data_IF_557602479002
#
_entry.id   IF_557602479002
#
_cell.length_a   1.000
_cell.length_b   1.000
_cell.length_c   1.000
_cell.angle_alpha   90.00
_cell.angle_beta   90.00
_cell.angle_gamma   90.00
#
_symmetry.space_group_name_H-M   'P 1'
#
loop_
_entity.id
_entity.type
_entity.pdbx_description
1 polymer ?
#
# COMPACT_ATOMS: atom_id res chain seq x y z
N UNK A 1 -71.69 8.57 13.72
CA UNK A 1 -70.40 9.19 12.68
C UNK A 1 -69.94 9.77 13.09
N UNK A 2 -68.54 9.49 13.02
CA UNK A 2 -67.19 10.57 12.57
C UNK A 2 -67.05 11.18 13.98
N UNK A 3 -65.84 10.70 14.90
CA UNK A 3 -64.34 10.65 14.26
C UNK A 3 -63.86 10.05 15.72
N UNK A 4 -63.18 8.72 15.93
CA UNK A 4 -62.19 8.55 16.96
C UNK A 4 -60.93 10.11 16.86
N UNK A 5 -60.46 9.68 17.78
CA UNK A 5 -58.86 9.94 17.84
C UNK A 5 -58.24 11.53 16.89
N UNK A 6 -57.76 12.41 17.31
CA UNK A 6 -56.87 13.68 17.12
C UNK A 6 -55.66 13.92 18.07
N UNK A 7 -55.20 12.96 18.36
CA UNK A 7 -53.62 13.23 18.52
C UNK A 7 -53.24 13.93 20.09
N UNK A 8 -53.06 12.40 21.02
CA UNK A 8 -51.96 12.31 22.12
C UNK A 8 -50.78 12.56 20.98
N UNK A 9 -50.62 14.12 21.55
CA UNK A 9 -48.85 14.32 20.78
C UNK A 9 -47.76 13.79 21.92
N UNK A 10 -48.04 13.10 22.20
CA UNK A 10 -46.77 12.22 23.44
C UNK A 10 -46.37 10.91 23.07
N UNK A 11 -45.68 10.76 22.97
CA UNK A 11 -45.16 9.48 22.08
C UNK A 11 -44.65 9.32 20.72
N UNK A 12 -43.47 9.73 20.33
CA UNK A 12 -42.86 8.95 19.53
C UNK A 12 -41.61 9.87 19.14
N UNK A 13 -40.80 10.38 19.91
CA UNK A 13 -39.06 11.06 19.82
C UNK A 13 -38.82 9.37 19.43
N UNK A 14 -38.43 8.63 18.97
CA UNK A 14 -37.90 7.96 17.61
C UNK A 14 -36.27 8.60 17.98
N UNK A 15 -35.67 8.79 19.19
CA UNK A 15 -34.28 8.29 18.72
C UNK A 15 -33.80 7.66 17.56
N UNK A 16 -34.13 8.07 16.61
CA UNK A 16 -33.25 6.98 15.41
C UNK A 16 -32.00 7.54 15.87
N UNK A 17 -31.38 6.89 16.61
CA UNK A 17 -29.84 6.13 16.98
C UNK A 17 -29.78 5.50 15.61
N UNK A 18 -29.31 6.15 14.02
CA UNK A 18 -28.56 5.43 13.22
C UNK A 18 -27.24 5.26 14.06
N UNK A 19 -27.61 3.90 14.52
CA UNK A 19 -26.00 3.22 14.83
C UNK A 19 -25.79 2.99 13.23
N UNK A 20 -24.74 3.85 12.87
CA UNK A 20 -23.67 3.50 11.60
C UNK A 20 -22.91 2.36 12.28
N UNK A 21 -23.72 1.06 11.62
CA UNK A 21 -22.48 0.01 11.51
C UNK A 21 -22.01 0.70 11.05
N UNK A 22 -20.18 0.96 11.47
CA UNK A 22 -19.17 0.75 11.79
C UNK A 22 -18.95 -0.92 11.34
N UNK A 23 -19.21 -1.33 9.76
CA UNK A 23 -18.38 -2.70 9.65
C UNK A 23 -17.01 -2.45 9.50
N UNK A 24 -16.76 -2.82 10.96
CA UNK A 24 -15.35 -3.02 11.54
C UNK A 24 -14.27 -3.75 10.33
N UNK A 25 -13.76 -3.06 9.49
CA UNK A 25 -13.48 -3.67 8.21
C UNK A 25 -12.26 -4.48 8.88
N UNK A 26 -12.21 -5.92 7.85
CA UNK A 26 -11.39 -6.81 8.73
C UNK A 26 -10.12 -7.00 7.47
N UNK A 27 -9.27 -5.58 7.50
CA UNK A 27 -8.24 -5.08 6.93
C UNK A 27 -7.37 -6.71 6.70
N UNK A 28 -6.86 -7.32 7.99
CA UNK A 28 -6.28 -8.31 8.20
C UNK A 28 -6.12 -9.44 7.03
N UNK A 29 -8.22 -9.89 7.07
CA UNK A 29 -8.07 -11.07 6.21
C UNK A 29 -8.00 -10.85 4.88
N UNK A 30 -8.35 -9.07 4.29
CA UNK A 30 -8.94 -8.77 3.75
C UNK A 30 -7.54 -8.35 2.24
N UNK A 31 -6.56 -8.34 2.95
CA UNK A 31 -4.95 -7.59 2.54
C UNK A 31 -3.97 -9.63 2.00
N UNK A 32 -4.81 -10.33 2.49
CA UNK A 32 -3.81 -11.58 1.83
C UNK A 32 -4.18 -11.88 0.57
N UNK A 33 -2.69 -12.58 0.30
CA UNK A 33 -2.63 -12.99 -1.39
C UNK A 33 -1.62 -12.19 -1.56
N UNK A 34 -2.04 -11.92 -2.97
CA UNK A 34 -0.83 -11.54 -4.28
C UNK A 34 -1.02 -10.10 -4.74
N UNK A 35 -0.78 -9.25 -4.48
CA UNK A 35 -0.62 -7.80 -5.25
C UNK A 35 0.38 -7.37 -6.07
N UNK A 36 0.10 -6.58 -6.90
CA UNK A 36 1.09 -6.09 -7.91
C UNK A 36 0.58 -4.54 -7.53
N UNK A 37 1.60 -3.97 -6.96
CA UNK A 37 1.86 -2.66 -6.74
C UNK A 37 2.73 -1.87 -7.59
N UNK A 38 2.31 -0.35 -7.59
CA UNK A 38 2.93 0.67 -8.87
C UNK A 38 2.92 2.05 -8.10
N UNK A 39 4.11 2.40 -8.37
CA UNK A 39 4.58 3.60 -7.73
C UNK A 39 5.27 4.55 -8.98
N UNK A 40 4.45 5.62 -9.44
CA UNK A 40 5.52 5.85 -10.95
C UNK A 40 5.66 7.66 -10.62
N UNK A 41 6.45 7.82 -10.56
CA UNK A 41 6.74 9.25 -10.49
C UNK A 41 7.92 9.63 -11.92
N UNK A 42 7.69 11.13 -12.00
CA UNK A 42 8.77 11.36 -13.23
C UNK A 42 10.34 11.31 -12.99
N UNK A 43 10.71 10.39 -14.18
CA UNK A 43 12.12 9.50 -13.89
C UNK A 43 11.83 8.69 -12.52
N UNK A 44 10.94 8.05 -12.23
CA UNK A 44 11.61 6.54 -11.40
C UNK A 44 9.70 6.05 -11.93
N UNK A 45 10.16 4.83 -11.57
CA UNK A 45 9.07 4.29 -11.90
C UNK A 45 9.14 2.55 -10.52
N UNK A 46 8.60 2.15 -9.87
CA UNK A 46 8.28 0.64 -9.33
C UNK A 46 7.67 0.00 -9.80
N UNK A 47 7.54 -1.13 -9.92
CA UNK A 47 7.01 -2.38 -10.45
C UNK A 47 7.18 -3.76 -8.86
N UNK A 48 6.08 -3.69 -7.82
CA UNK A 48 6.43 -4.33 -7.26
C UNK A 48 5.33 -5.68 -7.19
N UNK A 49 5.91 -6.92 -7.04
CA UNK A 49 4.96 -8.25 -7.15
C UNK A 49 5.33 -8.27 -5.48
N UNK A 50 3.64 -8.20 -4.46
CA UNK A 50 3.89 -8.30 -2.79
C UNK A 50 2.90 -9.69 -2.30
N UNK A 51 3.16 -10.48 -1.55
CA UNK A 51 2.50 -11.35 -1.19
C UNK A 51 2.27 -11.16 0.76
N UNK A 52 1.11 -11.03 0.60
CA UNK A 52 1.02 -10.53 2.54
C UNK A 52 0.64 -12.20 3.04
N UNK A 53 0.97 -12.91 3.61
CA UNK A 53 1.11 -14.39 4.17
C UNK A 53 -0.37 -13.83 5.94
N UNK A 54 -0.49 -14.62 6.08
CA UNK A 54 -1.23 -14.91 7.69
C UNK A 54 -0.21 -14.98 8.53
N UNK A 55 0.56 -15.26 8.62
CA UNK A 55 1.89 -15.36 9.73
C UNK A 55 2.43 -14.10 9.93
N UNK A 56 2.16 -13.02 9.43
CA UNK A 56 2.45 -11.77 9.22
C UNK A 56 3.68 -11.47 9.06
N UNK A 57 3.75 -12.44 7.81
CA UNK A 57 5.09 -11.80 7.13
C UNK A 57 4.83 -11.56 5.42
N UNK A 58 5.59 -10.52 4.96
CA UNK A 58 5.47 -10.76 3.17
C UNK A 58 6.74 -10.84 2.81
N UNK A 59 6.58 -11.11 1.42
CA UNK A 59 7.63 -11.59 0.60
C UNK A 59 7.41 -10.80 -0.66
N UNK A 60 8.44 -10.22 -1.85
CA UNK A 60 8.00 -9.82 -2.97
C UNK A 60 9.06 -9.18 -4.22
N UNK A 61 9.15 -9.33 -4.82
CA UNK A 61 10.01 -9.40 -6.47
C UNK A 61 9.27 -8.18 -6.81
N UNK A 62 10.57 -7.30 -7.15
CA UNK A 62 10.14 -6.49 -8.23
C UNK A 62 11.41 -5.59 -9.25
N UNK A 63 11.02 -4.98 -10.04
CA UNK A 63 11.57 -4.02 -11.02
C UNK A 63 11.35 -2.57 -10.44
N UNK A 64 12.86 -1.65 -10.21
CA UNK A 64 12.85 -0.26 -10.35
C UNK A 64 13.44 0.81 -11.06
N UNK A 65 13.11 1.14 -11.94
CA UNK A 65 13.54 1.96 -13.04
C UNK A 65 13.76 3.37 -12.38
N UNK A 66 15.22 4.02 -12.63
CA UNK A 66 15.51 5.35 -12.47
C UNK A 66 15.94 5.92 -13.93
N UNK A 67 15.62 7.37 -13.77
CA UNK A 67 16.32 7.94 -14.86
C UNK A 67 17.71 8.72 -14.41
N UNK A 68 18.78 8.76 -14.46
CA UNK A 68 20.05 9.70 -13.88
C UNK A 68 20.57 10.26 -15.34
N UNK A 69 20.06 11.80 -14.63
CA UNK A 69 20.20 12.92 -15.73
C UNK A 69 22.06 13.25 -15.48
N UNK A 70 23.05 12.80 -16.78
CA UNK A 70 24.00 13.10 -16.72
C UNK A 70 24.50 14.53 -17.45
N UNK A 71 23.53 14.89 -18.39
CA UNK A 71 23.76 16.19 -18.36
C UNK A 71 22.70 16.96 -18.78
N UNK A 72 22.02 18.29 -18.99
CA UNK A 72 20.63 19.10 -19.32
C UNK A 72 19.95 18.11 -20.49
N UNK A 73 19.28 17.67 -19.86
CA UNK A 73 18.29 16.87 -20.86
C UNK A 73 19.13 15.49 -21.55
N UNK A 74 19.65 14.85 -21.30
CA UNK A 74 20.37 13.76 -21.12
C UNK A 74 19.70 12.85 -20.51
N UNK A 75 19.53 11.79 -20.14
CA UNK A 75 18.86 10.72 -19.33
C UNK A 75 19.63 9.14 -19.61
N UNK A 76 20.18 8.79 -18.56
CA UNK A 76 20.50 7.10 -18.66
C UNK A 76 19.36 6.48 -17.77
N UNK A 77 18.79 5.52 -18.43
CA UNK A 77 17.91 4.66 -18.13
C UNK A 77 18.26 3.60 -16.94
N UNK A 78 18.24 3.36 -15.77
CA UNK A 78 18.68 2.14 -15.61
C UNK A 78 17.78 1.17 -14.54
N UNK A 79 17.89 0.05 -14.63
CA UNK A 79 17.05 -0.75 -14.35
C UNK A 79 17.66 -2.02 -12.81
N UNK A 80 16.66 -1.66 -11.75
CA UNK A 80 17.03 -2.47 -11.22
C UNK A 80 16.41 -3.89 -10.84
N UNK A 81 16.70 -5.10 -10.69
CA UNK A 81 15.94 -6.09 -9.80
C UNK A 81 15.80 -5.86 -8.27
N UNK A 82 14.53 -5.87 -7.40
CA UNK A 82 14.86 -5.93 -6.34
C UNK A 82 13.99 -7.31 -5.66
N UNK A 83 14.13 -8.17 -4.65
CA UNK A 83 13.48 -9.24 -4.07
C UNK A 83 13.76 -8.74 -2.25
N UNK A 84 12.37 -9.12 -1.88
CA UNK A 84 12.52 -8.65 -0.35
C UNK A 84 11.47 -9.49 0.20
N UNK A 85 12.12 -9.22 1.70
CA UNK A 85 10.87 -10.13 2.74
C UNK A 85 10.67 -9.15 3.94
N UNK A 86 9.54 -9.50 4.71
CA UNK A 86 9.47 -8.75 6.07
C UNK A 86 8.33 -8.88 6.55
N UNK A 87 7.84 -7.94 7.47
CA UNK A 87 6.69 -7.89 8.18
C UNK A 87 5.91 -7.40 7.93
N UNK A 88 4.47 -7.49 8.12
CA UNK A 88 3.32 -6.44 8.26
C UNK A 88 2.03 -6.85 9.45
N UNK A 89 1.52 -5.65 10.24
CA UNK A 89 0.38 -5.85 10.68
C UNK A 89 -0.83 -4.71 10.19
N UNK A 90 -1.73 -4.68 11.01
CA UNK A 90 -2.84 -3.16 10.80
C UNK A 90 -2.71 -2.88 12.42
N UNK A 91 -2.43 -1.76 11.96
CA UNK A 91 -2.61 -1.00 13.81
C UNK A 91 -3.07 0.23 13.13
N UNK A 92 -4.51 0.63 13.79
CA UNK A 92 -5.41 1.79 13.97
C UNK A 92 -5.91 2.00 12.31
N UNK A 93 -6.49 1.33 11.71
CA UNK A 93 -6.78 0.71 10.00
C UNK A 93 -5.58 1.43 9.10
N UNK A 94 -4.53 1.62 9.53
CA UNK A 94 -3.25 1.58 8.85
C UNK A 94 -2.42 0.28 8.45
N UNK A 95 -1.42 0.25 7.21
CA UNK A 95 -0.56 -0.78 7.34
C UNK A 95 0.63 -0.51 7.76
N UNK A 96 1.10 -1.56 8.94
CA UNK A 96 2.69 -1.23 9.01
C UNK A 96 3.22 -2.40 8.44
N UNK A 97 4.33 -1.92 8.40
CA UNK A 97 5.44 -2.65 7.14
C UNK A 97 6.78 -2.65 7.50
N UNK A 98 7.64 -3.52 7.65
CA UNK A 98 9.08 -3.53 7.89
C UNK A 98 9.94 -4.59 6.87
N UNK A 99 11.11 -3.87 6.50
CA UNK A 99 11.84 -4.64 5.72
C UNK A 99 12.68 -5.55 6.35
N UNK A 100 12.68 -6.76 6.60
CA UNK A 100 14.06 -7.62 7.16
C UNK A 100 15.11 -7.94 6.45
N UNK A 101 14.80 -7.82 4.76
CA UNK A 101 15.48 -8.46 3.80
C UNK A 101 15.52 -7.87 2.75
N UNK A 102 16.63 -6.98 2.11
CA UNK A 102 16.20 -6.71 0.53
C UNK A 102 17.63 -6.95 0.03
N UNK A 103 17.18 -7.44 -1.15
CA UNK A 103 18.36 -7.78 -2.33
C UNK A 103 18.20 -6.97 -3.51
N UNK A 104 19.33 -5.90 -3.87
CA UNK A 104 18.89 -5.52 -5.14
C UNK A 104 20.05 -5.68 -6.44
N UNK A 105 19.68 -6.06 -7.26
CA UNK A 105 20.86 -6.33 -8.18
C UNK A 105 20.33 -4.89 -9.65
N UNK A 106 21.72 -4.61 -9.80
CA UNK A 106 21.63 -3.74 -11.38
C UNK A 106 21.40 -4.40 -12.51
N UNK A 107 19.79 -4.61 -12.87
CA UNK A 107 20.19 -5.24 -14.58
C UNK A 107 20.53 -4.60 -15.93
N UNK A 108 20.98 -3.63 -15.98
CA UNK A 108 21.39 -2.32 -16.49
C UNK A 108 22.73 -1.48 -16.22
N UNK A 109 23.54 -1.28 -17.18
CA UNK A 109 24.63 -0.66 -16.90
C UNK A 109 25.35 -0.79 -15.41
N UNK A 110 25.90 -2.04 -14.81
CA UNK A 110 26.52 -1.95 -13.22
C UNK A 110 27.43 -1.39 -13.18
N UNK A 111 28.13 -0.69 -14.10
CA UNK A 111 29.11 -0.01 -13.38
C UNK A 111 28.61 1.41 -12.91
N UNK A 112 27.58 1.60 -12.96
CA UNK A 112 26.55 2.61 -12.06
C UNK A 112 26.57 2.42 -10.44
N UNK A 113 26.86 1.13 -10.34
CA UNK A 113 26.54 0.56 -8.93
C UNK A 113 28.09 1.26 -7.70
N UNK A 114 29.32 1.63 -8.26
CA UNK A 114 30.54 2.47 -8.08
C UNK A 114 29.84 3.62 -7.43
N UNK A 115 29.02 4.35 -8.20
CA UNK A 115 28.77 5.79 -7.47
C UNK A 115 26.99 5.80 -7.14
N UNK A 116 26.40 4.88 -7.56
CA UNK A 116 25.32 5.07 -6.57
C UNK A 116 24.44 3.16 -6.42
N UNK A 117 24.94 2.75 -5.39
CA UNK A 117 24.56 1.67 -5.21
C UNK A 117 23.03 1.59 -4.23
N UNK A 118 22.01 1.54 -5.06
CA UNK A 118 20.27 1.18 -4.86
C UNK A 118 20.52 0.49 -3.78
N UNK A 119 20.98 -0.46 -3.25
CA UNK A 119 20.52 -1.48 -1.89
C UNK A 119 20.96 -0.50 -0.96
N UNK A 120 21.77 0.60 -0.84
CA UNK A 120 21.62 1.76 0.48
C UNK A 120 20.73 2.44 0.33
N UNK A 121 19.24 2.47 -0.62
CA UNK A 121 18.21 3.15 -0.14
C UNK A 121 17.05 2.69 0.46
N UNK A 122 17.67 1.02 0.45
CA UNK A 122 16.51 0.51 1.73
C UNK A 122 17.34 0.46 3.11
N UNK A 123 15.86 1.05 3.97
CA UNK A 123 16.20 0.48 5.34
C UNK A 123 15.28 -0.45 5.83
N UNK A 124 16.52 -0.81 6.50
CA UNK A 124 16.12 -2.47 6.97
C UNK A 124 15.69 -2.28 8.90
N UNK A 125 14.68 -3.22 9.44
CA UNK A 125 14.24 -2.74 10.95
C UNK A 125 13.76 -2.00 11.67
N UNK A 126 13.21 -1.26 9.78
CA UNK A 126 12.57 0.18 10.78
C UNK A 126 10.89 -0.21 10.35
N UNK A 127 9.89 0.24 11.36
CA UNK A 127 8.24 0.49 10.67
C UNK A 127 8.25 1.61 10.26
N UNK A 128 7.72 1.48 9.14
CA UNK A 128 6.93 2.31 8.13
C UNK A 128 5.18 2.25 8.47
N UNK A 129 4.92 3.48 8.40
CA UNK A 129 3.30 2.99 8.86
C UNK A 129 2.66 4.12 7.38
N UNK A 130 1.40 3.40 6.78
CA UNK A 130 0.96 3.65 5.76
C UNK A 130 -0.56 3.87 5.50
N UNK A 131 -1.43 4.97 5.11
CA UNK A 131 -2.53 5.00 5.18
C UNK A 131 -3.37 3.69 4.06
N UNK A 132 -4.33 3.24 4.59
CA UNK A 132 -4.95 2.32 3.68
C UNK A 132 -6.22 3.52 3.42
N UNK A 133 -6.27 3.79 2.02
CA UNK A 133 -7.50 4.94 1.81
C UNK A 133 -8.29 4.15 1.10
N UNK A 134 -7.99 3.44 0.66
CA UNK A 134 -8.86 2.23 -0.35
C UNK A 134 -8.21 1.06 0.31
N UNK A 135 -9.09 -0.17 0.41
CA UNK A 135 -8.92 -1.55 0.27
C UNK A 135 -10.23 -2.05 -0.82
N UNK A 136 -10.26 -3.15 -1.54
CA UNK A 136 -11.33 -3.69 -2.03
C UNK A 136 -10.61 -5.05 -2.55
N UNK A 137 -11.56 -6.29 -2.84
CA UNK A 137 -11.43 -7.38 -3.31
C UNK A 137 -10.14 -7.23 -4.01
N UNK A 138 -9.86 -6.84 -4.92
CA UNK A 138 -9.04 -6.40 -6.17
C UNK A 138 -8.07 -5.13 -6.47
N UNK A 139 -8.18 -4.34 -5.14
CA UNK A 139 -7.48 -2.94 -5.87
C UNK A 139 -7.15 -2.62 -4.17
N UNK A 140 -5.93 -1.93 -3.70
CA UNK A 140 -5.51 -1.17 -2.80
C UNK A 140 -5.28 0.29 -3.34
N UNK A 141 -5.26 1.28 -2.57
CA UNK A 141 -4.54 2.38 -2.25
C UNK A 141 -3.89 2.67 -0.95
N UNK A 142 -2.61 2.72 -0.88
CA UNK A 142 -1.81 3.10 0.13
C UNK A 142 -1.52 4.30 0.09
N UNK A 143 -1.36 5.13 1.15
CA UNK A 143 -0.84 6.40 1.31
C UNK A 143 0.27 6.69 2.44
N UNK A 144 1.74 6.70 2.12
CA UNK A 144 2.72 6.74 2.96
C UNK A 144 2.67 8.16 3.78
N UNK A 145 3.41 8.32 5.29
CA UNK A 145 3.17 9.83 6.10
C UNK A 145 3.95 10.64 5.00
N UNK A 146 4.99 9.96 4.39
CA UNK A 146 5.66 11.12 3.21
C UNK A 146 5.66 11.03 1.86
N UNK A 147 5.19 11.55 1.26
CA UNK A 147 4.85 11.29 -0.53
C UNK A 147 3.52 10.96 -1.11
N UNK A 148 3.92 10.53 -2.29
CA UNK A 148 2.02 10.25 -2.56
C UNK A 148 1.83 8.86 -2.68
N UNK A 149 0.23 8.63 -2.55
CA UNK A 149 -0.02 7.27 -2.76
C UNK A 149 0.29 6.53 -3.62
N UNK A 150 0.21 5.09 -3.95
CA UNK A 150 0.32 4.35 -4.82
C UNK A 150 -0.79 3.15 -4.67
N UNK A 151 -1.05 2.22 -5.95
CA UNK A 151 -2.02 1.86 -6.20
C UNK A 151 -1.23 -0.02 -6.30
N UNK A 152 -2.23 -0.76 -5.68
CA UNK A 152 -1.83 -2.25 -6.02
C UNK A 152 -3.20 -2.75 -6.66
N UNK A 153 -2.72 -4.08 -6.98
CA UNK A 153 -4.14 -4.61 -8.11
C UNK A 153 -3.67 -6.40 -7.06
N UNK A 154 -5.02 -7.12 -7.38
CA UNK A 154 -4.63 -8.36 -6.51
C UNK A 154 -4.62 -9.06 -7.51
N UNK A 155 -3.49 -10.07 -7.86
CA UNK A 155 -3.16 -10.91 -8.97
C UNK A 155 -3.43 -12.84 -7.96
N UNK A 156 -4.08 -12.92 -8.96
CA UNK A 156 -4.52 -15.24 -8.82
C UNK A 156 -3.25 -15.29 -9.50
N UNK A 157 -2.48 -16.14 -8.51
CA UNK A 157 -1.00 -17.06 -9.01
C UNK A 157 -1.99 -18.51 -9.21
#
# INVERSE_FOLDING_TARGET
MKYLSVILAAILLSSSASGALTVSRDYETELLGNWICKDLWPGYAAFEMIRYKKDGTWNSFGEVIVDFELEKNNYLKVRYGAVGTGLWEIEDDNLISMIDYVKVTTRTHPWIDEYFNMQDQFTLNDKTSEEIVVLSDNYINLKPNTGKGYECYRIEI
#
